data_IF_053885220731
#
_entry.id   IF_053885220731
#
_cell.length_a   1.000
_cell.length_b   1.000
_cell.length_c   1.000
_cell.angle_alpha   90.00
_cell.angle_beta   90.00
_cell.angle_gamma   90.00
#
_symmetry.space_group_name_H-M   'P 1'
#
loop_
_entity.id
_entity.type
_entity.pdbx_description
1 polymer ?
#
# COMPACT_ATOMS: atom_id res chain seq x y z
N UNK A 1 7.78 -25.62 -0.64
CA UNK A 1 7.08 -24.77 0.87
C UNK A 1 7.09 -25.31 1.90
N UNK A 2 6.47 -26.49 2.15
CA UNK A 2 6.34 -27.05 3.03
C UNK A 2 7.42 -27.53 4.17
N UNK A 3 8.67 -27.83 3.70
CA UNK A 3 10.55 -28.29 4.14
C UNK A 3 10.57 -27.18 4.95
N UNK A 4 10.21 -25.87 4.53
CA UNK A 4 10.81 -25.06 5.04
C UNK A 4 9.55 -23.77 6.36
N UNK A 5 8.50 -23.92 5.43
CA UNK A 5 7.68 -23.64 6.06
C UNK A 5 6.56 -24.32 7.24
N UNK A 6 6.76 -24.04 8.54
CA UNK A 6 6.56 -23.24 9.61
C UNK A 6 8.34 -23.45 9.82
N UNK A 7 8.79 -24.47 9.76
CA UNK A 7 10.18 -24.77 10.53
C UNK A 7 11.06 -23.36 10.69
N UNK A 8 11.31 -22.54 9.49
CA UNK A 8 12.10 -21.58 9.36
C UNK A 8 11.86 -20.00 9.01
N UNK A 9 10.71 -20.32 8.35
CA UNK A 9 10.37 -19.33 7.80
C UNK A 9 8.40 -19.23 8.32
N UNK A 10 7.87 -17.83 8.46
CA UNK A 10 6.34 -17.91 9.13
C UNK A 10 5.77 -16.86 8.45
N UNK A 11 4.87 -16.57 8.16
CA UNK A 11 4.02 -14.75 8.03
C UNK A 11 3.59 -14.84 9.73
N UNK A 12 3.96 -13.30 9.49
CA UNK A 12 4.33 -12.69 10.93
C UNK A 12 2.99 -12.33 11.34
N UNK A 13 2.47 -12.79 12.96
CA UNK A 13 1.54 -12.40 13.69
C UNK A 13 1.66 -11.95 14.74
N UNK A 14 1.02 -10.95 14.97
CA UNK A 14 0.71 -10.56 16.62
C UNK A 14 -0.70 -11.38 17.22
N UNK A 15 -0.36 -10.73 18.30
CA UNK A 15 -1.74 -11.45 19.28
C UNK A 15 -2.27 -9.67 20.17
N UNK A 16 -3.43 -10.07 19.85
CA UNK A 16 -4.43 -8.66 20.55
C UNK A 16 -5.67 -9.38 20.68
N UNK A 17 -6.58 -9.05 21.47
CA UNK A 17 -7.86 -9.04 22.30
C UNK A 17 -8.75 -8.87 21.30
N UNK A 18 -8.56 -7.45 20.10
CA UNK A 18 -9.15 -7.39 19.71
C UNK A 18 -8.71 -8.12 18.08
N UNK A 19 -9.72 -8.63 16.99
CA UNK A 19 -8.65 -9.64 16.06
C UNK A 19 -8.39 -8.58 14.82
N UNK A 20 -9.53 -7.59 14.82
CA UNK A 20 -8.78 -6.41 13.85
C UNK A 20 -7.56 -5.74 14.20
N UNK A 21 -7.11 -5.50 15.66
CA UNK A 21 -6.11 -4.70 15.78
C UNK A 21 -5.07 -6.14 15.52
N UNK A 22 -5.11 -7.42 15.93
CA UNK A 22 -4.03 -8.15 15.62
C UNK A 22 -3.57 -8.25 14.53
N UNK A 23 -4.85 -7.91 13.26
CA UNK A 23 -4.38 -8.25 11.85
C UNK A 23 -3.81 -7.30 11.24
N UNK A 24 -4.06 -5.78 12.12
CA UNK A 24 -3.50 -4.62 11.24
C UNK A 24 -1.79 -4.64 12.47
N UNK A 25 -1.96 -4.58 13.46
CA UNK A 25 -0.26 -5.32 14.00
C UNK A 25 0.78 -6.19 13.02
N UNK A 26 -0.13 -7.53 12.86
CA UNK A 26 0.55 -8.40 11.96
C UNK A 26 0.89 -7.64 10.78
N UNK A 27 -0.02 -6.77 9.98
CA UNK A 27 0.38 -6.50 8.77
C UNK A 27 1.47 -4.70 9.00
N UNK A 28 1.28 -4.23 10.19
CA UNK A 28 2.22 -3.21 10.20
C UNK A 28 3.73 -3.55 10.58
N UNK A 29 3.94 -4.29 11.79
CA UNK A 29 4.79 -4.61 12.55
C UNK A 29 5.87 -5.65 11.74
N UNK A 30 5.44 -6.68 10.62
CA UNK A 30 5.97 -7.19 10.21
C UNK A 30 6.88 -6.39 8.74
N UNK A 31 6.74 -5.17 8.76
CA UNK A 31 7.80 -4.79 7.91
C UNK A 31 9.14 -3.76 9.08
N UNK A 32 8.46 -3.28 10.58
CA UNK A 32 9.56 -3.02 11.25
C UNK A 32 9.96 -4.02 12.69
N UNK A 33 9.28 -4.75 12.56
CA UNK A 33 10.40 -6.15 13.93
C UNK A 33 11.15 -6.83 12.56
N UNK A 34 12.54 -6.17 12.71
CA UNK A 34 14.00 -6.82 12.27
C UNK A 34 13.99 -8.09 12.26
N UNK A 35 14.06 -8.77 10.87
CA UNK A 35 14.46 -10.78 11.03
C UNK A 35 13.68 -11.22 11.70
N UNK A 36 12.27 -10.81 11.72
CA UNK A 36 11.45 -11.93 11.96
C UNK A 36 10.87 -13.01 11.02
N UNK A 37 10.39 -14.04 11.51
CA UNK A 37 10.23 -15.32 10.58
C UNK A 37 10.02 -14.89 9.12
N UNK A 38 9.12 -13.86 8.78
CA UNK A 38 8.48 -13.62 7.38
C UNK A 38 9.83 -13.08 6.70
N UNK A 39 10.82 -12.22 7.04
CA UNK A 39 11.84 -11.98 6.34
C UNK A 39 12.58 -13.10 6.02
N UNK A 40 12.72 -13.03 4.42
CA UNK A 40 13.90 -13.80 3.79
C UNK A 40 15.49 -13.17 3.05
N UNK A 41 15.11 -12.24 2.93
CA UNK A 41 16.33 -11.22 2.28
C UNK A 41 16.16 -9.82 2.87
N UNK A 42 16.78 -8.98 3.49
CA UNK A 42 16.91 -7.64 3.69
C UNK A 42 18.43 -7.11 4.13
N UNK A 43 18.48 -5.87 3.94
CA UNK A 43 19.51 -5.15 4.08
C UNK A 43 19.49 -4.58 5.65
N UNK A 44 20.76 -5.34 6.64
CA UNK A 44 20.78 -4.86 8.18
C UNK A 44 21.68 -3.15 7.83
N UNK A 45 21.43 -2.95 9.14
CA UNK A 45 21.98 -1.28 9.39
C UNK A 45 21.82 -0.39 7.93
N UNK A 46 20.34 -0.27 7.37
CA UNK A 46 20.19 0.15 5.98
C UNK A 46 20.50 2.08 6.15
N UNK A 47 19.87 2.26 7.34
CA UNK A 47 19.20 3.97 7.72
C UNK A 47 17.61 4.19 6.06
N UNK A 48 17.03 4.50 7.30
CA UNK A 48 16.06 4.95 5.69
C UNK A 48 15.33 6.17 5.67
N UNK A 49 15.77 7.48 4.90
CA UNK A 49 15.00 8.15 4.47
C UNK A 49 13.82 8.20 4.33
N UNK A 50 13.35 7.19 4.11
CA UNK A 50 11.47 7.01 3.61
C UNK A 50 10.78 7.51 4.65
N UNK A 51 11.35 7.70 5.95
CA UNK A 51 10.10 8.29 6.99
C UNK A 51 9.92 9.99 6.47
N UNK A 52 10.82 10.50 6.48
CA UNK A 52 10.16 12.24 5.89
C UNK A 52 9.95 12.34 4.85
N UNK A 53 9.63 11.82 3.71
CA UNK A 53 9.07 11.16 2.90
C UNK A 53 7.27 10.92 3.26
N UNK A 54 7.46 10.11 4.18
CA UNK A 54 6.14 9.15 4.51
C UNK A 54 5.50 9.96 5.84
N UNK A 55 6.36 10.83 6.10
CA UNK A 55 5.62 11.65 7.84
C UNK A 55 4.84 12.86 6.80
N UNK A 56 3.71 13.13 7.35
CA UNK A 56 3.11 14.26 6.85
C UNK A 56 3.80 15.51 7.69
N UNK A 57 3.57 17.16 6.99
CA UNK A 57 4.06 18.07 7.65
C UNK A 57 4.08 18.70 9.10
N UNK A 58 2.77 18.53 9.65
CA UNK A 58 2.41 19.17 10.92
C UNK A 58 3.05 20.04 11.32
N UNK A 59 3.06 21.11 10.53
CA UNK A 59 3.48 22.61 11.08
C UNK A 59 3.47 22.79 12.79
N UNK A 60 4.49 23.55 13.28
CA UNK A 60 4.35 23.90 14.26
C UNK A 60 4.86 23.08 15.46
N UNK A 61 4.81 21.22 15.01
CA UNK A 61 5.56 20.44 16.04
C UNK A 61 7.26 20.63 16.11
N UNK A 62 7.67 19.48 16.42
CA UNK A 62 9.06 19.16 16.12
C UNK A 62 9.72 18.55 15.05
N UNK A 63 11.03 18.42 14.61
CA UNK A 63 11.33 17.81 13.75
C UNK A 63 11.09 16.53 13.64
N UNK A 64 10.82 15.40 14.56
CA UNK A 64 10.63 13.98 15.43
C UNK A 64 9.52 13.71 14.68
N UNK A 65 8.58 14.60 14.54
CA UNK A 65 7.00 14.65 13.89
C UNK A 65 6.23 14.97 12.69
N UNK A 66 7.73 15.74 12.20
CA UNK A 66 7.35 16.61 10.85
C UNK A 66 8.70 15.77 9.65
N UNK A 67 7.54 15.78 8.44
CA UNK A 67 8.39 15.29 7.38
C UNK A 67 7.57 16.01 5.83
N UNK A 68 8.14 15.62 4.84
CA UNK A 68 7.58 16.16 3.87
C UNK A 68 6.30 15.79 3.64
N UNK A 69 5.97 14.24 4.09
CA UNK A 69 4.71 14.27 3.41
C UNK A 69 4.41 14.08 1.66
N UNK A 70 5.74 13.43 0.97
CA UNK A 70 5.91 13.80 -0.67
C UNK A 70 5.78 12.52 -1.29
N UNK A 71 5.51 11.31 -0.24
CA UNK A 71 5.31 9.55 -0.70
C UNK A 71 3.32 9.74 -1.02
N UNK A 72 2.87 10.67 -2.11
CA UNK A 72 1.31 10.43 -1.76
C UNK A 72 1.08 9.26 -2.79
N UNK A 73 0.03 8.21 -1.77
CA UNK A 73 -0.84 7.22 -2.49
C UNK A 73 -1.83 8.14 -3.29
N UNK A 74 -2.02 7.38 -4.69
CA UNK A 74 -3.02 7.58 -5.73
C UNK A 74 -4.41 7.32 -5.13
N UNK A 75 -5.41 7.98 -5.64
CA UNK A 75 -6.85 7.44 -5.39
C UNK A 75 -7.07 6.10 -5.76
N UNK A 76 -6.53 5.57 -7.18
CA UNK A 76 -6.57 4.30 -7.63
C UNK A 76 -5.89 3.67 -6.38
N UNK A 77 -5.19 3.58 -5.53
CA UNK A 77 -4.34 2.74 -5.06
C UNK A 77 -5.44 2.98 -3.76
N UNK A 78 -5.37 3.94 -3.01
CA UNK A 78 -6.47 3.87 -2.16
C UNK A 78 -7.71 3.19 -2.00
N UNK A 79 -8.26 3.16 -3.48
CA UNK A 79 -9.99 2.18 -3.99
C UNK A 79 -9.38 0.53 -3.71
N UNK A 80 -8.11 0.41 -4.05
CA UNK A 80 -7.51 -1.08 -4.27
C UNK A 80 -7.23 -1.58 -3.39
N UNK A 81 -7.39 -1.02 -1.95
CA UNK A 81 -7.65 -1.73 -0.60
C UNK A 81 -9.11 -2.36 -0.43
N UNK A 82 -9.07 -3.63 -0.05
CA UNK A 82 -10.53 -4.28 0.01
C UNK A 82 -11.35 -3.58 1.09
N UNK A 83 -12.64 -3.93 1.41
CA UNK A 83 -13.68 -3.55 2.71
C UNK A 83 -13.45 -4.35 3.38
N UNK A 84 -13.52 -4.28 4.89
CA UNK A 84 -13.25 -5.28 5.80
C UNK A 84 -13.58 -6.55 5.70
N UNK A 85 -14.74 -7.05 4.75
CA UNK A 85 -15.10 -8.08 4.34
C UNK A 85 -14.20 -9.03 3.20
N UNK A 86 -13.24 -8.09 2.87
CA UNK A 86 -12.27 -8.77 2.01
C UNK A 86 -12.79 -8.59 0.85
N UNK A 87 -14.06 -7.94 0.32
CA UNK A 87 -14.12 -7.48 -1.38
C UNK A 87 -13.74 -6.27 -1.73
N UNK A 88 -13.64 -6.40 -3.07
CA UNK A 88 -13.51 -4.43 -3.48
C UNK A 88 -14.07 -3.81 -3.25
N UNK A 89 -13.99 -2.54 -3.55
CA UNK A 89 -14.96 -1.65 -2.96
C UNK A 89 -16.32 -1.36 -4.25
N UNK A 90 -16.17 -1.93 -5.42
CA UNK A 90 -17.48 -1.90 -6.41
C UNK A 90 -18.06 -2.84 -6.51
N UNK A 91 -17.70 -3.83 -5.39
CA UNK A 91 -18.76 -4.90 -4.95
C UNK A 91 -20.01 -4.63 -4.24
N UNK A 92 -21.04 -5.45 -4.85
CA UNK A 92 -22.68 -4.71 -3.77
C UNK A 92 -22.33 -5.42 -2.59
N UNK A 93 -22.22 -6.46 -2.30
CA UNK A 93 -21.83 -6.75 -1.01
C UNK A 93 -20.67 -5.72 0.15
N UNK A 94 -19.79 -5.58 -0.68
CA UNK A 94 -18.18 -4.89 0.04
C UNK A 94 -18.98 -4.25 1.26
N UNK A 95 -20.37 -3.30 1.34
CA UNK A 95 -20.41 -2.82 2.30
C UNK A 95 -19.95 -1.23 2.21
N UNK A 96 -19.09 -0.71 1.07
CA UNK A 96 -18.89 -0.18 0.85
C UNK A 96 -19.94 1.80 0.50
N UNK A 97 -19.43 2.22 1.67
CA UNK A 97 -19.94 3.87 1.43
C UNK A 97 -19.32 5.04 0.64
N UNK A 98 -19.65 5.62 -0.60
CA UNK A 98 -18.77 6.09 -1.44
C UNK A 98 -18.54 7.68 -1.19
N UNK A 99 -19.77 8.70 -0.03
CA UNK A 99 -19.72 9.63 0.50
C UNK A 99 -20.13 9.69 2.05
N UNK A 100 -19.71 10.71 2.34
CA UNK A 100 -20.22 11.17 3.75
C UNK A 100 -19.95 11.09 4.73
N UNK A 101 -19.62 11.52 6.32
CA UNK A 101 -19.08 10.99 6.90
C UNK A 101 -19.34 10.07 8.16
N UNK A 102 -19.07 9.70 9.08
CA UNK A 102 -19.30 8.46 10.06
C UNK A 102 -18.38 8.97 11.27
N UNK A 103 -18.76 8.53 12.48
CA UNK A 103 -17.86 8.39 13.67
C UNK A 103 -17.22 7.15 13.35
N UNK A 104 -15.90 6.84 13.32
CA UNK A 104 -15.35 5.86 13.29
C UNK A 104 -13.79 6.17 14.16
N UNK A 105 -13.17 5.10 14.67
CA UNK A 105 -12.43 4.85 15.57
C UNK A 105 -11.07 3.73 14.77
N UNK A 106 -10.05 4.52 13.98
CA UNK A 106 -9.18 3.53 13.41
C UNK A 106 -8.59 2.78 14.23
N UNK A 107 -7.93 1.67 13.47
CA UNK A 107 -7.11 0.71 14.88
C UNK A 107 -5.77 1.37 15.57
N UNK A 108 -5.21 2.42 14.81
CA UNK A 108 -4.20 2.92 15.60
C UNK A 108 -4.68 4.35 16.63
N UNK A 109 -6.11 4.52 16.64
CA UNK A 109 -6.71 6.06 17.24
C UNK A 109 -6.86 5.32 18.41
N UNK A 110 -6.55 6.56 19.70
CA UNK A 110 -7.29 5.92 20.77
C UNK A 110 -8.66 7.02 21.10
N UNK A 111 -9.40 7.80 20.00
CA UNK A 111 -10.39 7.94 19.65
C UNK A 111 -11.62 8.28 18.41
N UNK A 112 -12.78 7.67 18.83
CA UNK A 112 -13.43 8.02 17.27
C UNK A 112 -13.20 9.41 16.67
N UNK A 113 -13.45 9.64 15.47
CA UNK A 113 -13.35 10.75 14.90
C UNK A 113 -14.49 10.59 13.48
N UNK A 114 -14.52 12.16 13.20
CA UNK A 114 -15.74 12.47 11.88
C UNK A 114 -14.95 12.19 10.94
N UNK A 115 -14.72 10.95 10.17
CA UNK A 115 -13.86 10.37 9.30
C UNK A 115 -14.60 10.02 7.71
N UNK A 116 -14.37 10.24 6.73
CA UNK A 116 -15.05 10.30 5.95
C UNK A 116 -15.41 9.09 4.95
N UNK A 117 -16.60 8.67 4.55
CA UNK A 117 -16.67 7.12 5.20
C UNK A 117 -16.47 6.43 3.85
N UNK A 118 -15.57 6.42 2.63
CA UNK A 118 -14.41 5.83 2.21
C UNK A 118 -13.22 5.31 2.66
N UNK A 119 -12.98 5.69 3.52
CA UNK A 119 -11.93 5.23 4.85
C UNK A 119 -12.01 4.58 6.04
N UNK A 120 -13.49 3.95 5.70
CA UNK A 120 -14.36 3.79 7.16
C UNK A 120 -14.24 2.19 6.56
N UNK A 121 -13.95 1.04 7.60
CA UNK A 121 -14.46 -0.29 7.66
C UNK A 121 -13.80 -0.68 6.23
N UNK A 122 -12.49 -0.06 6.12
CA UNK A 122 -11.42 -0.79 4.86
C UNK A 122 -10.78 -2.21 5.67
N UNK A 123 -9.95 -2.81 5.35
CA UNK A 123 -9.01 -4.06 5.34
C UNK A 123 -8.09 -3.79 6.45
N UNK A 124 -7.45 -4.66 7.03
CA UNK A 124 -6.61 -3.80 8.27
C UNK A 124 -4.97 -2.87 7.63
N UNK A 125 -4.84 -3.89 6.20
CA UNK A 125 -4.19 -2.97 5.72
C UNK A 125 -4.09 -1.53 4.66
N UNK A 126 -5.42 -0.94 4.65
CA UNK A 126 -5.66 0.40 4.30
C UNK A 126 -4.92 1.06 5.47
N UNK A 127 -5.36 0.80 6.96
CA UNK A 127 -4.42 1.71 8.06
C UNK A 127 -3.03 1.47 8.02
N UNK A 128 -2.62 0.44 7.97
CA UNK A 128 -1.24 0.17 7.22
C UNK A 128 -0.68 1.09 6.35
N UNK A 129 -1.19 1.43 5.35
CA UNK A 129 -0.83 1.49 3.95
C UNK A 129 -1.20 3.04 4.13
N UNK A 130 -2.05 3.69 4.53
CA UNK A 130 -2.42 5.50 4.25
C UNK A 130 -2.27 6.21 5.38
N UNK A 131 -2.28 6.87 5.55
CA UNK A 131 -2.23 8.35 6.37
C UNK A 131 -3.09 9.30 5.19
N UNK A 132 -4.49 9.69 5.70
CA UNK A 132 -5.63 10.34 5.40
C UNK A 132 -5.87 11.50 6.26
N UNK A 133 -6.67 12.35 5.47
CA UNK A 133 -7.27 13.61 6.26
C UNK A 133 -7.85 13.52 7.46
N UNK A 134 -7.17 14.27 8.59
CA UNK A 134 -8.10 13.97 9.57
C UNK A 134 -7.23 12.91 10.56
N UNK A 135 -6.40 12.34 9.96
CA UNK A 135 -6.58 10.87 10.87
C UNK A 135 -5.16 11.46 12.14
N UNK A 136 -5.71 10.61 13.38
CA UNK A 136 -4.48 10.41 14.29
C UNK A 136 -2.60 9.73 13.42
N UNK A 137 -2.22 10.52 14.13
CA UNK A 137 -0.71 10.11 13.63
C UNK A 137 0.36 9.29 14.68
N UNK A 138 0.72 7.92 13.95
CA UNK A 138 1.34 7.22 14.43
C UNK A 138 2.22 6.80 15.57
N UNK A 139 3.11 8.10 15.86
CA UNK A 139 3.89 8.81 16.86
C UNK A 139 3.01 9.82 17.26
N UNK A 140 3.54 10.02 18.67
CA UNK A 140 2.92 11.08 19.56
C UNK A 140 4.14 11.38 20.55
N UNK A 141 4.51 12.47 20.90
CA UNK A 141 5.48 13.12 21.99
C UNK A 141 5.29 14.01 22.46
N UNK A 142 5.55 14.55 23.36
CA UNK A 142 5.55 15.88 24.26
C UNK A 142 3.73 15.47 24.69
N UNK A 143 3.44 14.43 25.26
CA UNK A 143 1.71 14.21 25.77
C UNK A 143 0.79 15.12 24.58
N UNK A 144 0.96 15.49 23.50
CA UNK A 144 0.46 16.20 22.67
C UNK A 144 -0.17 15.34 21.30
N UNK A 145 -1.60 15.85 20.99
CA UNK A 145 -2.67 14.63 20.33
C UNK A 145 -1.97 15.33 19.08
N UNK A 146 -1.02 14.22 18.28
CA UNK A 146 -1.08 15.08 16.69
C UNK A 146 -2.13 14.17 15.82
N UNK A 147 -2.63 15.45 15.01
CA UNK A 147 -4.38 15.12 14.03
C UNK A 147 -3.40 15.43 12.65
N UNK A 148 -3.40 14.71 11.66
CA UNK A 148 -2.92 15.03 10.34
C UNK A 148 -4.01 15.95 9.96
N UNK A 149 -3.94 17.49 9.40
CA UNK A 149 -4.89 17.96 8.55
C UNK A 149 -3.96 18.25 7.45
N UNK A 150 -4.91 17.64 6.42
CA UNK A 150 -4.30 17.81 4.70
C UNK A 150 -5.35 18.90 3.88
N UNK A 151 -6.18 19.36 4.77
CA UNK A 151 -6.72 20.90 4.16
C UNK A 151 -5.69 21.54 3.77
N UNK A 152 -6.03 22.60 2.45
CA UNK A 152 -5.11 23.55 2.36
C UNK A 152 -4.69 24.70 3.28
N UNK A 153 -5.37 24.96 4.11
CA UNK A 153 -5.07 25.48 5.54
C UNK A 153 -4.77 24.92 7.02
N UNK A 154 -4.50 23.70 6.59
CA UNK A 154 -4.18 22.58 7.85
C UNK A 154 -2.74 22.98 8.13
N UNK A 155 -2.52 22.34 9.15
CA UNK A 155 -0.96 21.60 9.14
C UNK A 155 0.01 20.82 8.42
N UNK A 156 -0.82 20.25 7.72
CA UNK A 156 0.42 19.50 6.53
C UNK A 156 -0.51 19.87 4.82
N UNK A 157 -0.67 21.32 5.36
CA UNK A 157 -1.85 21.51 3.91
C UNK A 157 -0.71 22.47 3.55
N UNK A 158 -1.46 22.99 1.78
CA UNK A 158 -0.38 23.94 1.01
C UNK A 158 -0.37 24.92 1.91
N UNK A 159 -0.92 25.78 2.29
CA UNK A 159 -0.93 27.14 2.99
C UNK A 159 0.65 26.80 3.89
N UNK A 160 1.49 25.66 4.45
CA UNK A 160 1.80 25.22 4.97
C UNK A 160 3.17 25.49 4.15
N UNK A 161 3.17 24.58 3.15
CA UNK A 161 4.71 24.28 2.23
C UNK A 161 4.20 24.39 0.84
N UNK A 162 4.88 24.47 -0.12
CA UNK A 162 4.60 24.61 -1.35
C UNK A 162 5.33 23.41 -2.02
N UNK A 163 6.33 22.63 -1.54
CA UNK A 163 7.59 21.35 -1.26
C UNK A 163 6.92 20.50 -0.77
N UNK A 164 6.93 20.56 0.83
CA UNK A 164 6.74 19.81 1.55
C UNK A 164 5.45 19.39 1.81
N UNK A 165 4.76 18.82 1.10
CA UNK A 165 3.24 18.42 0.75
C UNK A 165 2.44 17.22 -0.02
N UNK A 166 1.62 16.84 0.74
CA UNK A 166 1.28 15.66 0.02
C UNK A 166 0.58 16.35 -1.50
N UNK A 167 0.94 15.08 -3.07
CA UNK A 167 0.27 15.85 -4.05
C UNK A 167 -1.15 15.18 -3.99
N UNK A 168 -1.61 14.48 -3.64
CA UNK A 168 -2.83 13.50 -3.24
C UNK A 168 -3.53 13.28 -2.45
N UNK A 169 -3.35 14.46 -1.13
CA UNK A 169 -4.48 14.50 0.15
C UNK A 169 -4.16 12.90 0.32
N UNK A 170 -3.22 12.31 0.33
CA UNK A 170 -3.08 10.87 1.15
C UNK A 170 -1.24 10.44 0.96
N UNK A 171 -0.98 9.96 2.42
CA UNK A 171 0.61 9.64 2.47
C UNK A 171 0.74 8.33 2.93
N UNK A 172 1.71 7.69 2.81
CA UNK A 172 2.48 6.64 2.87
C UNK A 172 2.59 6.55 3.71
N UNK A 173 1.98 5.42 4.20
CA UNK A 173 2.82 5.01 5.99
C UNK A 173 3.59 4.09 6.42
N UNK A 174 3.35 3.20 5.32
CA UNK A 174 3.80 1.89 5.63
C UNK A 174 5.14 1.61 5.85
N UNK A 175 5.85 1.06 6.46
CA UNK A 175 7.18 0.96 7.12
C UNK A 175 7.54 2.26 7.83
N UNK A 176 6.94 3.62 8.07
CA UNK A 176 7.43 4.16 9.22
C UNK A 176 7.83 3.76 10.02
N UNK A 177 8.96 4.37 10.68
CA UNK A 177 9.14 3.97 11.99
C UNK A 177 9.52 4.80 13.05
N UNK A 178 9.48 5.31 14.16
CA UNK A 178 9.89 6.31 15.07
C UNK A 178 10.86 6.17 15.39
N UNK A 179 11.87 5.40 14.75
CA UNK A 179 13.50 5.71 14.74
C UNK A 179 14.08 4.82 13.19
N UNK A 180 14.69 5.99 12.33
CA UNK A 180 15.01 5.04 10.83
C UNK A 180 16.39 5.25 10.82
N UNK A 181 17.03 5.32 12.33
CA UNK A 181 18.50 5.21 12.14
C UNK A 181 19.17 3.71 11.95
N UNK A 182 19.98 3.60 11.19
CA UNK A 182 20.46 1.85 11.39
C UNK A 182 19.51 0.84 11.46
N UNK A 183 18.29 1.36 10.89
CA UNK A 183 17.08 0.05 10.94
C UNK A 183 17.34 -0.92 10.00
N UNK A 184 17.29 -1.90 9.73
CA UNK A 184 16.65 -3.14 9.01
C UNK A 184 15.70 -2.81 7.94
N UNK A 185 16.09 -2.84 6.57
CA UNK A 185 14.89 -2.65 5.07
C UNK A 185 15.21 -4.11 4.90
N UNK A 186 13.53 -4.73 4.28
CA UNK A 186 13.43 -6.07 3.94
C UNK A 186 13.29 -5.82 2.52
N UNK A 187 13.54 -6.46 2.05
CA UNK A 187 13.95 -6.68 0.19
C UNK A 187 12.59 -8.01 -0.29
N UNK A 188 12.66 -9.12 0.50
CA UNK A 188 12.23 -9.92 0.17
C UNK A 188 11.48 -10.88 1.74
N UNK A 189 9.99 -11.33 1.81
CA UNK A 189 9.42 -11.73 2.64
C UNK A 189 8.41 -12.37 2.32
N UNK A 190 8.23 -13.72 3.31
CA UNK A 190 7.27 -15.03 2.72
C UNK A 190 6.08 -14.82 1.67
N UNK A 191 5.27 -13.86 2.37
CA UNK A 191 3.66 -13.55 1.33
C UNK A 191 4.19 -13.20 0.22
N UNK A 192 5.29 -12.96 -0.58
CA UNK A 192 5.72 -12.56 -1.45
C UNK A 192 6.10 -14.03 -2.05
N UNK A 193 6.54 -14.80 -1.61
CA UNK A 193 6.59 -16.15 -2.56
C UNK A 193 5.48 -17.22 -2.18
N UNK A 194 4.46 -16.70 -1.22
CA UNK A 194 3.58 -17.30 -1.45
C UNK A 194 2.63 -16.51 -2.61
N UNK A 195 2.65 -15.12 -2.94
CA UNK A 195 1.84 -15.24 -4.03
C UNK A 195 2.55 -15.60 -5.18
N UNK A 196 3.78 -15.68 -5.44
CA UNK A 196 4.60 -16.24 -6.63
C UNK A 196 4.14 -17.33 -6.86
N UNK A 197 4.55 -18.07 -5.89
CA UNK A 197 3.97 -19.39 -6.18
C UNK A 197 2.59 -19.80 -6.26
N UNK A 198 1.65 -19.07 -6.14
CA UNK A 198 0.02 -18.91 -6.26
C UNK A 198 -0.21 -18.64 -7.59
N UNK A 199 0.36 -17.42 -8.23
CA UNK A 199 0.51 -17.08 -9.73
C UNK A 199 1.52 -18.17 -10.82
N UNK A 200 2.52 -18.81 -10.38
CA UNK A 200 2.83 -19.30 -10.93
C UNK A 200 1.77 -20.42 -11.32
N UNK A 201 1.49 -20.88 -9.60
CA UNK A 201 0.70 -22.50 -10.30
C UNK A 201 -0.39 -22.05 -10.98
N UNK A 202 -1.21 -20.95 -10.97
CA UNK A 202 -2.21 -20.55 -11.74
C UNK A 202 -1.66 -20.48 -13.00
N UNK A 203 -0.99 -20.18 -13.73
CA UNK A 203 0.09 -20.20 -14.71
C UNK A 203 0.06 -21.30 -15.36
N UNK A 204 0.79 -22.63 -14.79
CA UNK A 204 1.18 -23.80 -14.78
C UNK A 204 0.17 -25.07 -14.91
N UNK A 205 -0.48 -24.49 -13.71
CA UNK A 205 -1.76 -25.97 -13.53
C UNK A 205 -2.89 -25.43 -12.55
N UNK A 206 -3.71 -24.96 -13.66
CA UNK A 206 -5.07 -24.06 -13.26
C UNK A 206 -5.99 -25.18 -12.36
N UNK A 207 -6.47 -24.47 -11.56
CA UNK A 207 -6.99 -25.41 -10.64
C UNK A 207 -6.55 -25.98 -9.60
N UNK A 208 -5.63 -26.34 -8.80
CA UNK A 208 -4.64 -26.95 -8.39
C UNK A 208 -5.43 -25.97 -6.43
N UNK A 209 -5.50 -26.55 -5.80
CA UNK A 209 -5.64 -26.55 -4.86
C UNK A 209 -5.09 -25.57 -3.83
N UNK A 210 -3.51 -25.70 -4.14
CA UNK A 210 -2.70 -25.25 -3.35
C UNK A 210 -2.86 -23.21 -3.90
N UNK A 211 -3.37 -22.96 -5.31
CA UNK A 211 -3.50 -21.49 -5.88
C UNK A 211 -4.43 -20.84 -4.28
N UNK A 212 -5.24 -20.99 -3.84
CA UNK A 212 -6.13 -20.19 -2.88
C UNK A 212 -5.62 -20.78 -1.80
N UNK A 213 -4.86 -22.02 -1.68
CA UNK A 213 -4.64 -21.78 0.36
C UNK A 213 -3.34 -20.81 0.40
N UNK A 214 -2.37 -20.82 -0.24
CA UNK A 214 -1.43 -19.64 -0.44
C UNK A 214 -1.89 -18.34 -0.39
N UNK A 215 -2.93 -17.58 -1.18
CA UNK A 215 -3.66 -16.60 -1.05
C UNK A 215 -4.42 -16.35 0.24
N UNK A 216 -5.10 -17.11 0.53
CA UNK A 216 -6.25 -17.29 1.75
C UNK A 216 -4.59 -17.15 3.01
N UNK A 217 -3.99 -17.87 3.20
CA UNK A 217 -2.92 -17.58 4.05
C UNK A 217 -2.64 -15.88 4.28
N UNK A 218 -2.36 -15.22 3.31
CA UNK A 218 -1.86 -13.90 3.28
C UNK A 218 -3.48 -13.21 3.60
N UNK A 219 -4.34 -13.62 2.93
CA UNK A 219 -5.54 -12.85 3.72
C UNK A 219 -5.97 -12.86 5.45
N UNK A 220 -5.80 -14.39 5.55
CA UNK A 220 -6.60 -14.31 6.84
C UNK A 220 -5.36 -14.15 7.78
N UNK A 221 -3.73 -13.67 7.24
CA UNK A 221 -3.15 -12.85 8.29
C UNK A 221 -3.50 -11.26 8.19
N UNK A 222 -3.72 -10.81 7.51
CA UNK A 222 -4.64 -9.91 6.94
C UNK A 222 -5.81 -9.35 7.81
N UNK A 223 -6.75 -10.40 8.17
CA UNK A 223 -8.21 -10.58 9.18
C UNK A 223 -8.86 -9.89 8.10
N UNK A 224 -8.92 -10.80 6.98
CA UNK A 224 -9.86 -10.64 6.28
C UNK A 224 -10.37 -11.94 5.31
N UNK A 225 -11.68 -12.57 5.08
CA UNK A 225 -11.99 -13.70 4.37
C UNK A 225 -11.61 -14.29 3.50
N UNK A 226 -10.98 -15.52 3.43
CA UNK A 226 -10.37 -16.18 2.33
C UNK A 226 -11.56 -16.52 1.18
N UNK A 227 -10.83 -16.76 -0.20
CA UNK A 227 -11.85 -17.42 -1.32
C UNK A 227 -12.25 -18.82 -0.73
N UNK A 228 -13.30 -19.03 -0.12
CA UNK A 228 -13.56 -20.07 0.72
C UNK A 228 -15.09 -20.96 0.08
N UNK A 229 -16.01 -19.84 -0.53
CA UNK A 229 -17.07 -20.41 -1.16
C UNK A 229 -18.18 -19.83 -0.55
N UNK A 230 -17.69 -19.37 0.91
CA UNK A 230 -19.09 -19.44 1.95
C UNK A 230 -18.77 -17.67 2.55
N UNK A 231 -18.14 -17.34 2.84
CA UNK A 231 -17.44 -15.99 2.91
C UNK A 231 -17.63 -14.68 1.95
N UNK A 232 -16.54 -16.03 1.30
CA UNK A 232 -16.49 -14.61 -0.66
C UNK A 232 -16.12 -16.49 -1.08
N UNK A 233 -17.44 -15.93 -2.62
CA UNK A 233 -17.48 -16.44 -3.70
C UNK A 233 -15.82 -17.17 -4.07
N UNK A 234 -15.61 -18.36 -4.38
CA UNK A 234 -14.24 -18.89 -4.96
C UNK A 234 -14.59 -18.62 -6.62
N UNK A 235 -13.35 -17.92 -7.12
CA UNK A 235 -13.20 -17.15 -7.90
C UNK A 235 -12.87 -18.77 -9.48
N UNK A 236 -13.90 -18.48 -9.96
CA UNK A 236 -14.03 -19.28 -11.47
C UNK A 236 -12.91 -19.48 -12.70
N UNK A 237 -12.30 -20.19 -12.76
CA UNK A 237 -11.21 -20.19 -13.96
C UNK A 237 -10.18 -19.92 -13.96
N UNK A 238 -9.11 -20.03 -14.55
CA UNK A 238 -7.61 -19.45 -14.69
C UNK A 238 -7.78 -17.64 -14.42
N UNK A 239 -8.30 -17.08 -15.18
CA UNK A 239 -8.60 -15.72 -15.63
C UNK A 239 -8.68 -15.16 -14.55
N UNK A 240 -10.20 -15.70 -13.36
CA UNK A 240 -10.82 -14.63 -12.55
C UNK A 240 -9.62 -15.07 -11.04
N UNK A 241 -9.25 -16.49 -10.59
CA UNK A 241 -7.81 -16.62 -10.01
C UNK A 241 -6.68 -15.72 -10.41
N UNK A 242 -6.16 -15.54 -11.80
CA UNK A 242 -5.21 -14.60 -11.95
C UNK A 242 -5.59 -13.35 -11.48
N UNK A 243 -7.03 -12.70 -11.81
CA UNK A 243 -7.32 -10.94 -11.07
C UNK A 243 -7.07 -11.28 -9.25
N UNK A 244 -7.90 -12.46 -9.03
CA UNK A 244 -7.92 -11.80 -7.87
C UNK A 244 -6.15 -12.29 -6.77
N UNK A 245 -5.20 -13.05 -7.46
CA UNK A 245 -3.67 -13.30 -7.05
C UNK A 245 -3.16 -11.36 -7.72
N UNK A 246 -3.58 -11.19 -8.84
CA UNK A 246 -3.13 -9.60 -9.08
C UNK A 246 -3.83 -8.41 -7.85
N UNK A 247 -4.89 -8.68 -7.65
CA UNK A 247 -5.62 -8.00 -6.82
C UNK A 247 -5.17 -7.58 -5.02
N UNK A 248 -4.31 -9.67 -4.38
CA UNK A 248 -4.54 -9.42 -3.34
C UNK A 248 -2.66 -8.97 -3.27
N UNK A 249 -1.78 -9.06 -4.28
CA UNK A 249 -0.25 -8.84 -4.56
C UNK A 249 -0.03 -7.12 -4.46
N UNK A 250 -1.24 -6.26 -5.36
CA UNK A 250 -1.11 -5.35 -5.14
C UNK A 250 -1.59 -4.72 -3.72
N UNK A 251 -2.05 -5.28 -2.45
CA UNK A 251 -2.24 -4.76 -1.49
C UNK A 251 -1.73 -4.83 -0.56
N UNK A 252 -0.96 -6.22 -0.25
CA UNK A 252 -0.14 -7.16 0.18
C UNK A 252 1.43 -6.51 0.43
N UNK A 253 1.83 -6.38 -1.05
CA UNK A 253 3.27 -5.42 -1.15
C UNK A 253 3.27 -4.63 -1.69
N UNK A 254 1.53 -3.65 -1.15
CA UNK A 254 1.57 -2.09 -1.43
C UNK A 254 3.10 -1.25 -1.17
N UNK A 255 3.52 -0.71 -1.77
CA UNK A 255 4.31 0.40 -1.18
C UNK A 255 5.96 -0.46 -0.95
N UNK A 256 6.28 -1.16 -1.70
CA UNK A 256 7.54 -2.61 -1.35
C UNK A 256 8.01 -2.36 -2.60
N UNK A 257 8.10 -1.39 -3.60
CA UNK A 257 8.81 -1.70 -4.84
C UNK A 257 8.42 -2.76 -5.66
N UNK A 258 7.47 -3.40 -5.90
CA UNK A 258 6.65 -4.49 -6.83
C UNK A 258 6.19 -3.97 -8.06
N UNK A 259 4.78 -3.10 -7.65
CA UNK A 259 3.94 -2.78 -8.46
C UNK A 259 4.82 -2.50 -10.27
N UNK A 260 5.51 -1.58 -9.72
CA UNK A 260 6.32 -1.41 -10.92
C UNK A 260 6.95 -2.08 -12.27
N UNK A 261 7.23 -3.29 -11.45
CA UNK A 261 8.17 -4.58 -12.28
C UNK A 261 6.59 -5.91 -12.17
N UNK A 262 5.34 -5.71 -11.11
CA UNK A 262 4.57 -6.41 -11.64
C UNK A 262 3.71 -6.07 -12.86
N UNK A 263 3.06 -4.94 -13.47
CA UNK A 263 2.49 -4.14 -14.02
C UNK A 263 2.97 -4.49 -15.94
N UNK A 264 4.27 -4.29 -15.77
CA UNK A 264 5.16 -4.83 -16.69
C UNK A 264 5.24 -6.12 -17.24
N UNK A 265 5.79 -6.70 -16.44
CA UNK A 265 5.70 -8.33 -16.71
C UNK A 265 4.06 -8.64 -17.31
N UNK A 266 3.33 -8.44 -16.46
CA UNK A 266 1.57 -8.62 -17.32
C UNK A 266 1.42 -8.22 -18.35
N UNK A 267 1.73 -6.87 -19.06
CA UNK A 267 1.82 -6.39 -19.89
C UNK A 267 0.80 -5.11 -19.86
N UNK A 268 0.75 -5.22 -18.82
CA UNK A 268 -0.81 -4.25 -17.51
C UNK A 268 -0.42 -2.83 -17.78
N UNK A 269 0.96 -2.12 -17.65
CA UNK A 269 1.17 -0.77 -17.73
C UNK A 269 0.56 0.05 -18.57
N UNK A 270 0.41 -0.03 -19.65
CA UNK A 270 -0.34 0.30 -20.76
C UNK A 270 -1.67 1.02 -20.12
N UNK A 271 -2.23 -0.23 -19.93
CA UNK A 271 -3.84 0.04 -18.93
C UNK A 271 -3.98 0.56 -17.42
N UNK A 272 -2.91 0.61 -16.75
CA UNK A 272 -2.93 0.82 -15.49
C UNK A 272 -1.91 2.48 -14.92
N UNK A 273 -1.10 2.21 -16.29
CA UNK A 273 0.31 3.55 -15.88
C UNK A 273 0.00 4.72 -17.11
N UNK A 274 -1.50 4.73 -18.12
CA UNK A 274 -1.54 5.84 -18.59
C UNK A 274 -3.13 6.49 -18.56
N UNK A 275 -2.70 7.75 -18.60
CA UNK A 275 -4.56 8.45 -18.38
C UNK A 275 -4.21 8.81 -17.30
N UNK A 276 -5.55 9.69 -16.40
CA UNK A 276 -5.67 10.33 -15.30
C UNK A 276 -5.33 10.16 -14.53
N UNK A 277 -4.81 10.53 -13.20
CA UNK A 277 -4.28 10.00 -11.85
C UNK A 277 -5.02 11.06 -11.03
N UNK A 278 -5.89 10.37 -10.08
CA UNK A 278 -6.33 11.72 -9.18
C UNK A 278 -6.45 11.05 -7.87
N UNK A 279 -6.41 12.41 -7.02
CA UNK A 279 -6.35 12.55 -5.45
C UNK A 279 -7.30 13.35 -4.80
N UNK A 280 -7.35 13.25 -3.41
CA UNK A 280 -7.94 14.59 -2.68
C UNK A 280 -7.78 15.61 -3.44
N UNK A 281 -8.66 17.07 -3.02
CA UNK A 281 -8.68 18.21 -3.25
C UNK A 281 -7.17 18.79 -2.88
N UNK A 282 -6.32 18.84 -2.25
CA UNK A 282 -5.33 19.91 -1.72
C UNK A 282 -4.96 21.18 -1.68
N UNK A 283 -5.89 22.03 -2.26
CA UNK A 283 -5.84 23.07 -2.70
C UNK A 283 -7.39 24.01 -1.69
N UNK A 284 -8.23 22.68 -1.43
CA UNK A 284 -9.77 22.19 -0.65
C UNK A 284 -9.76 22.67 0.63
N UNK A 285 -10.43 23.30 1.33
CA UNK A 285 -10.98 23.33 2.79
C UNK A 285 -12.57 23.05 3.36
N UNK A 286 -12.46 22.18 4.25
CA UNK A 286 -13.80 21.68 4.96
C UNK A 286 -14.35 20.90 3.45
N UNK A 287 -15.15 20.63 3.25
CA UNK A 287 -15.97 19.77 2.24
C UNK A 287 -15.18 19.57 0.97
N UNK A 288 -14.70 20.86 0.57
CA UNK A 288 -14.05 20.88 -0.52
C UNK A 288 -13.03 20.08 -1.16
N UNK A 289 -12.35 19.54 0.22
CA UNK A 289 -10.99 18.75 0.16
C UNK A 289 -11.63 17.81 0.10
N UNK A 290 -12.33 16.93 0.03
CA UNK A 290 -13.13 15.90 -0.46
C UNK A 290 -13.37 15.54 -1.48
N UNK A 291 -13.11 16.24 -2.95
CA UNK A 291 -13.76 16.47 -4.03
C UNK A 291 -12.10 15.65 -4.52
N UNK A 292 -12.57 14.59 -5.05
CA UNK A 292 -11.47 13.91 -5.81
C UNK A 292 -11.24 14.59 -7.48
N UNK A 293 -9.94 14.84 -6.97
CA UNK A 293 -9.46 16.23 -7.98
C UNK A 293 -8.27 15.74 -8.87
N UNK A 294 -8.21 15.88 -10.41
CA UNK A 294 -7.31 15.25 -11.26
C UNK A 294 -6.48 16.08 -10.98
N UNK A 295 -4.92 14.79 -10.65
CA UNK A 295 -3.72 15.46 -9.82
C UNK A 295 -2.57 15.87 -11.19
N UNK A 296 -2.85 14.78 -12.22
CA UNK A 296 -1.78 14.58 -13.57
C UNK A 296 -2.36 13.82 -14.35
N UNK A 297 -1.75 13.66 -16.21
CA UNK A 297 -2.31 12.95 -17.07
C UNK A 297 -1.00 12.34 -17.45
N UNK A 298 -0.97 10.82 -16.95
CA UNK A 298 0.03 10.06 -18.00
C UNK A 298 0.09 9.48 -18.79
N UNK A 299 1.21 9.70 -20.05
CA UNK A 299 1.49 8.62 -21.19
C UNK A 299 2.25 7.60 -20.81
N UNK A 300 1.59 6.80 -21.15
CA UNK A 300 2.09 5.08 -21.51
C UNK A 300 2.44 4.57 -22.83
N UNK A 301 3.31 4.11 -23.59
CA UNK A 301 3.19 3.50 -25.15
C UNK A 301 4.42 1.86 -24.99
N UNK A 302 4.49 1.54 -25.72
CA UNK A 302 5.12 0.22 -25.78
C UNK A 302 6.77 0.39 -25.57
N UNK A 303 7.71 1.89 -25.66
CA UNK A 303 8.52 1.68 -24.98
C UNK A 303 8.87 1.86 -23.75
N UNK A 304 7.52 2.27 -22.91
CA UNK A 304 7.89 2.55 -21.73
C UNK A 304 8.29 1.30 -20.69
N UNK A 305 7.84 0.17 -21.58
CA UNK A 305 7.89 -1.12 -21.30
C UNK A 305 9.49 -1.25 -20.76
N UNK A 306 10.32 -1.11 -21.57
CA UNK A 306 12.28 -1.03 -20.94
C UNK A 306 12.26 0.08 -20.96
N UNK A 307 13.56 0.35 -20.08
CA UNK A 307 14.58 1.81 -20.01
C UNK A 307 14.75 2.05 -21.17
N UNK A 308 15.70 3.48 -21.68
CA UNK A 308 16.73 3.43 -22.21
C UNK A 308 17.73 2.99 -22.01
N UNK A 309 18.43 2.82 -22.71
CA UNK A 309 19.66 2.42 -23.01
C UNK A 309 20.42 3.93 -22.90
N UNK A 310 21.01 4.43 -22.21
CA UNK A 310 21.85 5.44 -21.89
C UNK A 310 22.50 5.67 -23.26
N UNK A 311 22.23 7.27 -23.92
CA UNK A 311 22.86 7.26 -25.45
C UNK A 311 24.20 7.56 -25.67
N UNK A 312 24.87 7.67 -24.71
CA UNK A 312 26.37 7.45 -24.54
C UNK A 312 27.04 5.80 -24.78
N UNK A 313 26.17 5.20 -23.96
CA UNK A 313 26.68 3.23 -24.53
C UNK A 313 26.31 2.83 -25.88
N UNK A 314 25.39 3.65 -25.91
CA UNK A 314 25.10 2.97 -27.92
C UNK A 314 25.85 3.63 -28.46
N UNK A 315 26.90 5.40 -28.18
CA UNK A 315 27.58 5.68 -29.03
C UNK A 315 29.26 5.00 -28.97
N UNK A 316 29.53 4.17 -27.73
CA UNK A 316 30.60 3.62 -26.94
C UNK A 316 30.71 2.60 -27.88
N UNK A 317 29.86 1.75 -27.63
CA UNK A 317 30.04 0.13 -28.42
C UNK A 317 28.38 -0.16 -29.96
N UNK A 318 29.51 0.03 -31.13
CA UNK A 318 28.38 -0.56 -32.39
C UNK A 318 27.48 -1.66 -32.16
N UNK A 319 27.51 -1.84 -31.65
CA UNK A 319 26.99 -3.71 -31.30
C UNK A 319 25.70 -3.48 -30.64
N UNK A 320 25.98 -2.16 -29.75
CA UNK A 320 24.75 -2.21 -28.99
C UNK A 320 23.50 -1.35 -29.65
N UNK A 321 22.69 -1.99 -29.90
CA UNK A 321 21.09 -1.65 -30.29
C UNK A 321 20.11 -1.06 -29.13
N UNK A 322 19.72 -0.13 -29.50
CA UNK A 322 18.79 0.41 -28.34
C UNK A 322 17.21 -0.30 -28.33
N UNK A 323 16.38 -0.15 -26.93
CA UNK A 323 15.44 -0.65 -26.59
C UNK A 323 14.44 -0.16 -27.75
N UNK A 324 13.22 -1.07 -27.90
CA UNK A 324 12.59 -0.19 -29.12
C UNK A 324 11.75 1.23 -28.47
N UNK A 325 11.51 1.70 -29.94
CA UNK A 325 11.13 3.25 -29.66
C UNK A 325 11.71 4.20 -28.92
N UNK A 326 13.13 3.94 -28.16
CA UNK A 326 14.06 4.73 -28.03
C UNK A 326 15.18 5.53 -28.70
#
# INVERSE_FOLDING_TARGET
LDTYVPKYYDLYREQDDDPFTAAYLSCRNVMTTEWNKEWIYGRANSGSFMRYDRTPFHAGLSADEHGAGAHGATQAMVDAYFTKNGLPITDPAAGYTSAGFSSFQAPFDVTSRSTYNPWTNREPRFYVGITYNNSYWLYQTGGVTIVTNMEKSGNSGRDQSTSDVSPTGYVVRKDVAGNDNSRGVVYLRLAQIFLDYAEALNESSPGASDILKYVNLVRSRAGIPGYDGVSIPVPSGQAAVRQAIQAERRVELAFESVRYFDTRRWKIAKTTGNGAVYGMNMNGNGPDFYNKTLIETRTFTDRDYLFPIPYQQILIDPKLVQNPGW
#
